data_IF_853396613614
#
_entry.id   IF_853396613614
#
_cell.length_a   1.000
_cell.length_b   1.000
_cell.length_c   1.000
_cell.angle_alpha   90.00
_cell.angle_beta   90.00
_cell.angle_gamma   90.00
#
_symmetry.space_group_name_H-M   'P 1'
#
loop_
_entity.id
_entity.type
_entity.pdbx_description
1 polymer ?
#
# COMPACT_ATOMS: atom_id res chain seq x y z
N UNK A 1 1.09 19.39 -5.60
CA UNK A 1 0.35 18.46 -4.61
C UNK A 1 -0.77 17.91 -4.40
N UNK A 2 -1.21 17.01 -4.51
CA UNK A 2 -2.42 16.21 -4.80
C UNK A 2 -3.65 15.86 -3.18
N UNK A 3 -4.33 16.49 -2.96
CA UNK A 3 -5.16 15.72 -1.70
C UNK A 3 -6.33 14.96 -1.84
N UNK A 4 -6.80 13.53 -1.66
CA UNK A 4 -7.60 12.87 -1.49
C UNK A 4 -7.83 12.30 -0.41
N UNK A 5 -9.12 13.56 -0.22
CA UNK A 5 -10.18 12.79 1.44
C UNK A 5 -10.48 11.66 1.02
N UNK A 6 -11.06 11.12 2.81
CA UNK A 6 -11.17 9.82 3.01
C UNK A 6 -10.31 8.38 2.72
N UNK A 7 -8.76 8.83 2.55
CA UNK A 7 -7.72 7.68 2.26
C UNK A 7 -7.05 7.86 3.38
N UNK A 8 -7.05 6.36 4.24
CA UNK A 8 -6.65 5.89 5.35
C UNK A 8 -4.58 5.62 4.37
N UNK A 9 -4.01 6.19 4.92
CA UNK A 9 -2.36 5.58 4.46
C UNK A 9 -2.02 4.65 5.45
N UNK A 10 -1.34 3.29 4.97
CA UNK A 10 -0.66 2.64 5.92
C UNK A 10 0.84 2.20 5.26
N UNK A 11 1.66 2.76 6.60
CA UNK A 11 3.57 2.02 5.95
C UNK A 11 3.93 1.27 6.86
N UNK A 12 4.30 0.44 5.76
CA UNK A 12 4.67 -1.18 6.28
C UNK A 12 6.13 -0.86 6.25
N UNK A 13 6.74 -1.25 7.89
CA UNK A 13 8.21 -1.49 7.87
C UNK A 13 8.96 -2.28 7.32
N UNK A 14 10.20 -1.70 6.45
CA UNK A 14 11.09 -3.34 5.99
C UNK A 14 11.79 -4.18 6.89
N UNK A 15 12.07 -5.09 6.93
CA UNK A 15 12.34 -6.56 7.55
C UNK A 15 11.50 -7.70 7.68
N UNK A 16 12.26 -8.67 8.89
CA UNK A 16 11.37 -9.81 9.45
C UNK A 16 9.96 -9.15 9.98
N UNK A 17 8.97 -10.07 9.90
CA UNK A 17 7.68 -9.28 10.66
C UNK A 17 7.29 -8.09 11.24
N UNK A 18 6.92 -7.08 10.30
CA UNK A 18 6.65 -5.76 10.21
C UNK A 18 5.66 -6.02 11.92
N UNK A 19 6.11 -4.65 12.38
CA UNK A 19 4.51 -4.60 13.24
C UNK A 19 3.47 -4.24 12.92
N UNK A 20 3.43 -3.14 11.89
CA UNK A 20 2.32 -2.71 11.32
C UNK A 20 1.35 -4.26 10.83
N UNK A 21 1.96 -5.32 10.22
CA UNK A 21 1.11 -6.59 9.61
C UNK A 21 0.22 -6.84 10.80
N UNK A 22 0.87 -6.66 12.50
CA UNK A 22 0.10 -7.31 13.44
C UNK A 22 -0.56 -6.07 14.14
N UNK A 23 -0.21 -5.33 13.81
CA UNK A 23 -1.73 -4.51 14.20
C UNK A 23 -2.91 -3.55 13.08
N UNK A 24 -2.37 -3.96 12.07
CA UNK A 24 -3.55 -3.74 10.85
C UNK A 24 -3.30 -4.96 9.83
N UNK A 25 -4.40 -6.27 10.41
CA UNK A 25 -4.49 -7.02 9.28
C UNK A 25 -4.57 -6.94 8.06
N UNK A 26 -5.07 -5.68 7.73
CA UNK A 26 -4.77 -5.60 5.94
C UNK A 26 -3.99 -5.47 5.15
N UNK A 27 -2.83 -4.90 6.24
CA UNK A 27 -1.40 -4.78 5.90
C UNK A 27 -0.56 -5.89 5.53
N UNK A 28 -1.14 -7.19 6.02
CA UNK A 28 -0.53 -8.58 6.26
C UNK A 28 -0.14 -8.97 4.99
N UNK A 29 1.00 -9.45 4.19
CA UNK A 29 1.62 -10.05 3.20
C UNK A 29 1.81 -8.33 1.76
N UNK A 30 1.53 -7.24 2.51
CA UNK A 30 1.64 -5.91 1.34
C UNK A 30 3.21 -5.37 1.49
N UNK A 31 4.18 -6.44 1.51
CA UNK A 31 5.62 -5.68 1.82
C UNK A 31 6.00 -5.32 0.66
N UNK A 32 7.12 -4.53 0.81
CA UNK A 32 7.98 -4.61 -0.66
C UNK A 32 8.25 -5.42 -1.59
N UNK A 33 8.12 -5.52 -2.79
CA UNK A 33 8.20 -6.48 -3.64
C UNK A 33 9.37 -5.94 -4.58
N UNK A 34 10.90 -6.98 -4.37
CA UNK A 34 11.69 -6.92 -5.75
C UNK A 34 12.66 -5.76 -4.86
N UNK A 35 12.42 -5.53 -4.08
CA UNK A 35 13.36 -3.97 -3.34
C UNK A 35 12.68 -2.75 -3.88
N UNK A 36 11.66 -2.45 -4.52
CA UNK A 36 11.00 -1.68 -4.78
C UNK A 36 10.20 -1.20 -4.17
N UNK A 37 10.32 0.04 -4.19
CA UNK A 37 9.07 1.11 -3.68
C UNK A 37 7.57 0.41 -4.07
N UNK A 38 6.72 -0.53 -3.03
CA UNK A 38 5.16 -1.03 -3.77
C UNK A 38 4.26 -0.05 -2.97
N UNK A 39 3.25 0.40 -3.47
CA UNK A 39 1.99 0.48 -3.05
C UNK A 39 1.08 -0.46 -3.46
N UNK A 40 0.52 -0.93 -2.41
CA UNK A 40 -1.15 -1.51 -2.47
C UNK A 40 -2.38 -0.56 -2.39
N UNK A 41 -3.47 -0.12 -3.21
CA UNK A 41 -4.31 0.34 -3.22
C UNK A 41 -5.70 -0.89 -3.24
N UNK A 42 -6.41 -0.48 -1.68
CA UNK A 42 -7.45 -0.97 -1.41
C UNK A 42 -8.30 -0.59 -1.50
N UNK A 43 -10.26 -0.80 -2.13
CA UNK A 43 -10.90 -0.79 -2.34
C UNK A 43 -12.31 -1.65 -2.07
N UNK A 44 -13.20 -1.39 -1.40
CA UNK A 44 -14.16 -1.98 -1.23
C UNK A 44 -13.73 -3.61 -1.10
N UNK A 45 -12.93 -3.86 -0.10
CA UNK A 45 -12.48 -5.58 0.12
C UNK A 45 -11.80 -5.57 -0.49
N UNK A 46 -11.18 -5.04 -1.63
CA UNK A 46 -10.31 -5.70 -2.86
C UNK A 46 -8.83 -4.99 -2.86
N UNK A 47 -8.19 -5.72 -2.80
CA UNK A 47 -6.76 -5.33 -3.10
C UNK A 47 -6.24 -5.30 -4.27
N UNK A 48 -5.99 -3.74 -5.35
CA UNK A 48 -5.77 -4.23 -7.19
C UNK A 48 -3.88 -4.78 -6.54
N UNK A 49 -3.74 -4.40 -8.19
CA UNK A 49 -1.95 -5.04 -8.24
C UNK A 49 -1.03 -4.35 -7.08
N UNK A 50 0.27 -4.73 -7.07
CA UNK A 50 1.07 -4.05 -6.87
C UNK A 50 1.26 -3.17 -7.55
N UNK A 51 2.13 -1.91 -7.25
CA UNK A 51 2.28 -0.81 -8.41
C UNK A 51 3.68 -0.33 -7.96
N UNK A 52 4.40 0.35 -8.86
CA UNK A 52 5.94 0.69 -8.06
C UNK A 52 6.06 1.89 -9.03
N UNK A 53 5.14 2.96 -9.33
CA UNK A 53 5.55 3.96 -10.02
C UNK A 53 4.29 5.29 -9.01
N UNK A 54 5.24 6.16 -9.49
CA UNK A 54 3.71 7.18 -8.95
C UNK A 54 2.49 7.68 -10.50
N UNK A 55 3.03 7.49 -11.53
CA UNK A 55 2.56 7.30 -12.42
C UNK A 55 1.41 6.62 -12.11
N UNK A 56 1.35 4.76 -12.02
CA UNK A 56 0.47 3.41 -11.93
C UNK A 56 -0.12 4.06 -10.61
N UNK A 57 0.33 4.65 -9.42
CA UNK A 57 -0.60 4.76 -8.18
C UNK A 57 -1.48 6.05 -8.66
N UNK A 58 -1.73 6.89 -9.16
CA UNK A 58 -2.26 7.89 -9.72
C UNK A 58 -3.49 7.37 -10.31
N UNK A 59 -3.34 6.32 -10.80
CA UNK A 59 -4.28 5.53 -11.84
C UNK A 59 -5.31 4.71 -10.83
N UNK A 60 -4.55 4.08 -9.70
CA UNK A 60 -5.53 3.37 -9.11
C UNK A 60 -6.49 4.48 -8.06
N UNK A 61 -5.92 5.73 -7.62
CA UNK A 61 -6.47 6.66 -6.70
C UNK A 61 -7.73 7.79 -7.51
N UNK A 62 -7.47 7.58 -8.84
CA UNK A 62 -8.31 8.47 -9.68
C UNK A 62 -9.50 7.65 -9.66
#
# INVERSE_FOLDING_TARGET
>A
SEFHPNIVVVFVENGESPETEKIIPLASGRVMVNERATAYVCQNQICQLPVHSIKELRKLLN
#
